data_IF_190450159381
#
_entry.id   IF_190450159381
#
_cell.length_a   1.000
_cell.length_b   1.000
_cell.length_c   1.000
_cell.angle_alpha   90.00
_cell.angle_beta   90.00
_cell.angle_gamma   90.00
#
_symmetry.space_group_name_H-M   'P 1'
#
loop_
_entity.id
_entity.type
_entity.pdbx_description
1 polymer ?
#
# COMPACT_ATOMS: atom_id res chain seq x y z
N UNK A 1 -5.77 18.58 -14.73
CA UNK A 1 -4.33 18.27 -14.12
C UNK A 1 -3.00 17.99 -15.37
N UNK A 2 -2.06 17.92 -14.68
CA UNK A 2 -0.55 17.81 -15.59
C UNK A 2 0.00 17.41 -14.99
N UNK A 3 0.06 16.11 -16.17
CA UNK A 3 1.13 15.18 -15.52
C UNK A 3 2.68 14.96 -15.89
N UNK A 4 3.28 14.71 -15.39
CA UNK A 4 4.76 14.27 -16.47
C UNK A 4 5.37 12.90 -16.30
N UNK A 5 5.94 12.05 -17.00
CA UNK A 5 6.52 10.53 -17.18
C UNK A 5 7.98 11.00 -17.29
N UNK A 6 8.63 10.10 -16.17
CA UNK A 6 10.11 10.28 -16.47
C UNK A 6 10.21 9.18 -16.31
N UNK A 7 11.50 8.28 -16.93
CA UNK A 7 11.78 7.26 -16.43
C UNK A 7 13.24 7.90 -14.44
N UNK A 8 12.88 6.61 -13.80
CA UNK A 8 13.88 6.54 -12.79
C UNK A 8 14.53 5.58 -12.38
N UNK A 9 15.35 5.17 -12.37
CA UNK A 9 16.24 3.53 -12.08
C UNK A 9 15.99 3.27 -10.48
N UNK A 10 15.90 1.92 -11.15
CA UNK A 10 15.81 1.01 -9.40
C UNK A 10 16.74 1.48 -8.27
N UNK A 11 17.78 1.95 -8.23
CA UNK A 11 18.33 2.22 -7.66
C UNK A 11 17.90 3.79 -6.42
N UNK A 12 17.43 4.78 -7.70
CA UNK A 12 17.05 5.87 -7.32
C UNK A 12 15.88 5.48 -6.48
N UNK A 13 14.82 4.81 -6.90
CA UNK A 13 13.36 4.50 -6.07
C UNK A 13 13.40 3.44 -4.75
N UNK A 14 14.61 2.89 -4.76
CA UNK A 14 15.11 2.38 -3.54
C UNK A 14 15.47 3.26 -2.52
N UNK A 15 16.51 4.19 -2.95
CA UNK A 15 16.89 4.79 -1.83
C UNK A 15 16.03 6.13 -1.62
N UNK A 16 14.90 6.54 -2.01
CA UNK A 16 14.21 7.33 -1.95
C UNK A 16 13.38 6.43 -0.91
N UNK A 17 12.98 5.44 -0.59
CA UNK A 17 12.13 4.32 -0.09
C UNK A 17 12.82 4.10 1.46
N UNK A 18 14.41 4.06 1.07
CA UNK A 18 14.80 3.72 2.53
C UNK A 18 15.03 5.44 2.97
N UNK A 19 15.14 5.98 2.38
CA UNK A 19 15.42 7.07 2.97
C UNK A 19 14.01 8.33 3.61
N UNK A 20 13.04 7.09 3.50
CA UNK A 20 11.75 8.22 3.70
C UNK A 20 11.21 9.49 2.83
N UNK A 21 11.69 9.61 1.34
CA UNK A 21 11.48 10.55 0.62
C UNK A 21 10.27 9.88 -0.33
N UNK A 22 10.08 8.71 -0.73
CA UNK A 22 9.29 8.29 -0.70
C UNK A 22 8.47 7.08 -0.11
N UNK A 23 7.37 7.42 0.57
CA UNK A 23 6.34 6.38 0.85
C UNK A 23 5.48 6.00 0.20
N UNK A 24 6.30 4.81 0.27
CA UNK A 24 5.06 3.34 -0.76
C UNK A 24 3.66 3.11 0.25
N UNK A 25 3.66 3.36 1.35
CA UNK A 25 2.53 2.95 1.57
C UNK A 25 1.24 4.29 2.33
N UNK A 26 1.23 5.61 1.70
CA UNK A 26 0.08 6.08 2.45
C UNK A 26 -0.88 5.56 3.23
N UNK A 27 -1.61 6.37 4.04
CA UNK A 27 -2.61 6.03 4.89
C UNK A 27 -3.77 5.48 3.87
N UNK A 28 -4.42 5.90 2.59
CA UNK A 28 -5.44 5.59 1.64
C UNK A 28 -4.80 4.24 0.90
N UNK A 29 -3.99 3.67 0.90
CA UNK A 29 -3.83 2.26 0.17
C UNK A 29 -3.95 1.02 0.87
N UNK A 30 -4.22 0.07 0.22
CA UNK A 30 -4.84 -1.02 0.64
C UNK A 30 -3.54 -2.07 1.06
N UNK A 31 -3.95 -3.21 2.01
CA UNK A 31 -3.19 -3.73 2.60
C UNK A 31 -2.06 -4.54 1.32
N UNK A 32 -0.86 -5.14 1.28
CA UNK A 32 -0.56 -6.16 0.25
C UNK A 32 -1.45 -6.98 -0.14
N UNK A 33 -1.45 -7.39 -1.42
CA UNK A 33 -2.70 -8.34 -1.87
C UNK A 33 -1.48 -9.19 -2.67
N UNK A 34 -0.21 -8.76 -3.10
CA UNK A 34 0.48 -9.97 -3.78
C UNK A 34 0.70 -11.50 -2.48
N UNK A 35 0.49 -12.74 -3.31
CA UNK A 35 1.11 -13.48 -2.90
C UNK A 35 2.54 -13.93 -3.30
N UNK A 36 3.17 -14.36 -2.15
CA UNK A 36 4.97 -14.88 -2.64
C UNK A 36 5.19 -15.21 -4.52
N UNK A 37 4.53 -15.59 -4.37
CA UNK A 37 4.28 -16.18 -6.42
C UNK A 37 4.15 -15.04 -7.03
N UNK A 38 3.35 -14.26 -6.46
CA UNK A 38 3.24 -13.28 -7.74
C UNK A 38 4.28 -12.15 -7.60
N UNK A 39 4.95 -12.33 -6.32
CA UNK A 39 6.31 -11.61 -6.23
C UNK A 39 7.58 -11.81 -6.67
N UNK A 40 7.70 -13.20 -6.51
CA UNK A 40 8.81 -14.06 -7.35
C UNK A 40 8.84 -13.73 -8.82
N UNK A 41 7.25 -14.33 -9.70
CA UNK A 41 7.19 -13.35 -10.66
C UNK A 41 7.73 -12.44 -11.44
N UNK A 42 7.12 -11.12 -10.34
CA UNK A 42 7.62 -10.02 -10.55
C UNK A 42 9.26 -9.79 -10.53
N UNK A 43 9.51 -10.35 -9.56
CA UNK A 43 10.81 -9.86 -9.57
C UNK A 43 11.35 -10.72 -10.73
N UNK A 44 11.26 -11.74 -11.40
CA UNK A 44 11.90 -12.19 -12.79
C UNK A 44 11.42 -11.95 -13.74
N UNK A 45 9.98 -11.01 -13.84
CA UNK A 45 10.38 -9.83 -14.89
C UNK A 45 11.32 -8.74 -14.99
N UNK A 46 11.40 -8.06 -13.91
CA UNK A 46 12.89 -7.19 -13.90
C UNK A 46 13.95 -7.78 -14.05
N UNK A 47 14.44 -9.20 -13.10
CA UNK A 47 15.92 -9.75 -13.83
C UNK A 47 16.36 -9.79 -14.70
N UNK A 48 15.28 -10.08 -16.09
CA UNK A 48 14.82 -10.34 -17.25
C UNK A 48 14.66 -9.15 -18.30
N UNK A 49 14.82 -8.34 -17.60
CA UNK A 49 15.10 -6.62 -18.56
C UNK A 49 13.79 -6.43 -19.38
N UNK A 50 12.33 -7.32 -18.78
CA UNK A 50 11.47 -6.99 -19.53
C UNK A 50 10.55 -6.34 -18.66
N UNK A 51 9.95 -5.52 -19.54
CA UNK A 51 8.78 -3.97 -19.21
C UNK A 51 7.77 -4.41 -18.05
N UNK A 52 7.44 -3.47 -16.93
CA UNK A 52 6.16 -3.27 -16.17
C UNK A 52 5.76 -1.98 -16.49
N UNK A 53 4.23 -2.21 -16.23
CA UNK A 53 3.61 -0.63 -15.96
C UNK A 53 4.17 0.21 -15.18
N UNK A 54 3.69 1.60 -15.51
CA UNK A 54 4.17 2.54 -14.87
C UNK A 54 3.55 2.72 -13.64
N UNK A 55 4.58 3.57 -12.39
CA UNK A 55 4.23 4.10 -11.44
C UNK A 55 3.64 5.37 -11.05
N UNK A 56 2.69 5.54 -10.36
CA UNK A 56 2.69 6.54 -10.00
C UNK A 56 2.65 7.17 -8.63
N UNK A 57 3.45 8.53 -8.55
CA UNK A 57 3.15 9.00 -7.66
C UNK A 57 3.07 10.88 -7.19
N UNK A 58 3.21 11.60 -6.20
CA UNK A 58 2.53 12.33 -6.43
C UNK A 58 2.89 13.23 -4.84
N UNK A 59 3.37 14.52 -5.02
CA UNK A 59 3.98 15.02 -4.00
C UNK A 59 3.68 15.65 -2.83
N UNK A 60 4.84 15.27 -1.70
CA UNK A 60 3.79 15.14 -0.38
C UNK A 60 4.45 16.36 0.16
N UNK A 61 5.20 16.65 1.41
CA UNK A 61 5.34 17.24 2.03
C UNK A 61 6.53 18.10 1.85
N UNK A 62 6.81 19.72 1.75
CA UNK A 62 8.19 20.22 1.30
C UNK A 62 8.39 21.04 2.72
N UNK A 63 9.81 20.41 3.27
CA UNK A 63 10.00 21.73 4.60
C UNK A 63 11.11 22.76 4.07
N UNK A 64 10.42 23.64 4.00
CA UNK A 64 11.01 25.24 3.80
C UNK A 64 12.52 25.42 4.41
N UNK A 65 12.60 24.81 5.34
CA UNK A 65 14.08 24.84 6.41
C UNK A 65 14.95 24.31 5.50
N UNK A 66 14.78 23.03 5.41
CA UNK A 66 15.58 21.88 4.82
C UNK A 66 16.18 21.70 3.61
N UNK A 67 14.44 22.45 2.96
CA UNK A 67 14.57 22.05 1.08
C UNK A 67 14.10 20.55 1.09
N UNK A 68 13.92 19.63 1.45
CA UNK A 68 13.69 18.33 1.74
C UNK A 68 12.24 17.74 0.93
N UNK A 69 11.69 17.56 0.17
CA UNK A 69 10.35 17.22 -0.52
C UNK A 69 10.59 15.51 0.05
N UNK A 70 9.19 15.10 -0.20
CA UNK A 70 8.53 14.20 -0.04
C UNK A 70 7.86 13.50 -0.88
N UNK A 71 7.72 12.28 -1.63
CA UNK A 71 6.32 11.89 -2.45
C UNK A 71 5.66 10.32 -1.87
N UNK A 72 4.56 10.44 -2.05
CA UNK A 72 3.81 9.43 -1.99
C UNK A 72 3.51 8.59 -3.04
N UNK A 73 3.62 7.50 -2.91
CA UNK A 73 3.17 6.55 -4.23
C UNK A 73 1.96 5.91 -3.91
N UNK A 74 1.04 6.47 -5.70
CA UNK A 74 -0.31 6.58 -5.29
C UNK A 74 -0.66 4.96 -6.10
N UNK A 75 0.38 4.58 -7.31
CA UNK A 75 0.34 3.10 -7.77
C UNK A 75 1.52 2.35 -7.93
N UNK A 76 1.74 1.40 -7.39
CA UNK A 76 2.85 0.55 -7.94
C UNK A 76 3.44 0.05 -6.52
N UNK A 77 2.67 -0.01 -5.31
CA UNK A 77 3.13 -0.27 -3.98
C UNK A 77 3.30 -1.90 -3.81
N UNK A 78 2.83 -2.79 -4.56
CA UNK A 78 3.48 -4.14 -4.74
C UNK A 78 4.98 -4.17 -5.35
N UNK A 79 4.78 -3.55 -6.31
CA UNK A 79 6.12 -3.32 -7.18
C UNK A 79 7.10 -2.82 -6.72
N UNK A 80 7.39 -1.86 -5.78
CA UNK A 80 8.09 -1.28 -5.06
C UNK A 80 8.51 -1.64 -4.05
N UNK A 81 7.22 -2.31 -3.23
CA UNK A 81 8.00 -3.44 -1.87
C UNK A 81 8.19 -4.37 -2.25
N UNK A 82 7.92 -4.60 -2.96
CA UNK A 82 8.83 -6.00 -3.84
C UNK A 82 9.99 -5.98 -4.04
N UNK A 83 11.10 -5.28 -5.07
CA UNK A 83 11.69 -4.61 -5.38
C UNK A 83 12.33 -4.29 -4.00
N UNK A 84 12.04 -3.47 -3.48
CA UNK A 84 12.89 -3.02 -1.91
C UNK A 84 13.15 -4.81 -1.15
N UNK A 85 12.18 -5.37 -0.76
CA UNK A 85 12.17 -6.96 0.01
C UNK A 85 13.28 -7.62 -0.35
N UNK A 86 13.69 -7.85 -1.96
CA UNK A 86 14.62 -8.75 -2.57
C UNK A 86 15.59 -7.91 -2.40
N UNK A 87 15.71 -6.53 -2.43
CA UNK A 87 17.43 -5.92 -2.63
C UNK A 87 17.75 -5.86 -1.17
N UNK A 88 17.06 -5.82 -0.20
CA UNK A 88 17.38 -5.79 1.42
C UNK A 88 17.46 -7.40 2.18
N UNK A 89 17.24 -8.04 1.23
CA UNK A 89 16.75 -9.68 1.96
C UNK A 89 15.64 -9.65 2.98
N UNK A 90 14.30 -9.15 1.97
CA UNK A 90 13.51 -9.33 3.74
C UNK A 90 13.08 -10.62 3.62
N UNK A 91 12.92 -11.16 5.34
CA UNK A 91 12.71 -12.63 5.59
C UNK A 91 11.66 -13.07 4.95
N UNK A 92 10.55 -12.08 5.17
CA UNK A 92 9.05 -12.36 4.53
C UNK A 92 9.02 -12.77 3.22
N UNK A 93 10.11 -12.63 2.32
CA UNK A 93 10.23 -13.03 0.77
C UNK A 93 10.83 -14.38 0.24
N UNK A 94 10.30 -15.24 0.44
CA UNK A 94 10.19 -16.95 0.07
C UNK A 94 11.03 -17.22 -1.56
N UNK A 95 12.21 -16.91 -1.46
CA UNK A 95 12.89 -16.83 -2.59
C UNK A 95 12.25 -17.93 -3.87
N UNK A 96 12.49 -19.40 -3.11
CA UNK A 96 12.68 -20.23 -3.82
C UNK A 96 13.78 -20.72 -4.63
N UNK A 97 13.83 -21.21 -5.87
CA UNK A 97 14.71 -21.08 -6.73
C UNK A 97 14.97 -20.14 -7.50
N UNK A 98 14.33 -18.76 -6.85
CA UNK A 98 14.87 -17.19 -7.38
C UNK A 98 16.27 -17.33 -6.61
N UNK A 99 17.35 -16.66 -7.46
CA UNK A 99 18.44 -16.05 -6.49
C UNK A 99 18.60 -15.41 -5.81
N UNK A 100 18.93 -14.76 -4.35
CA UNK A 100 18.97 -14.09 -3.48
C UNK A 100 19.78 -12.46 -4.56
N UNK A 101 19.38 -11.56 -4.15
CA UNK A 101 20.41 -10.47 -4.81
C UNK A 101 21.74 -10.58 -4.45
N UNK A 102 21.85 -10.86 -3.41
CA UNK A 102 23.35 -10.72 -2.48
C UNK A 102 24.31 -11.81 -2.90
N UNK A 103 23.60 -12.42 -3.86
CA UNK A 103 24.29 -14.39 -4.64
C UNK A 103 24.95 -13.29 -6.12
N UNK A 104 24.12 -12.19 -7.04
CA UNK A 104 23.58 -12.07 -8.35
C UNK A 104 25.41 -11.78 -9.01
N UNK A 105 25.70 -11.76 -9.79
CA UNK A 105 26.90 -11.49 -9.91
C UNK A 105 26.98 -9.63 -9.90
N UNK A 106 28.43 -9.44 -10.45
CA UNK A 106 27.96 -7.57 -10.32
C UNK A 106 27.80 -7.59 -11.87
N UNK A 107 27.69 -7.43 -12.75
CA UNK A 107 26.87 -7.10 -13.59
C UNK A 107 25.56 -7.42 -13.40
N UNK A 108 25.00 -8.72 -13.31
CA UNK A 108 23.56 -8.88 -13.11
C UNK A 108 22.71 -7.49 -11.70
N UNK A 109 23.61 -7.09 -10.58
CA UNK A 109 23.61 -6.46 -9.64
C UNK A 109 23.73 -4.96 -10.56
N UNK A 110 24.22 -4.49 -11.04
CA UNK A 110 24.10 -2.86 -12.03
C UNK A 110 22.92 -2.93 -12.94
N UNK A 111 22.93 -4.57 -13.66
CA UNK A 111 21.56 -4.34 -14.35
C UNK A 111 20.15 -4.14 -13.55
N UNK A 112 20.05 -4.82 -12.67
CA UNK A 112 19.08 -4.66 -11.34
C UNK A 112 18.67 -3.26 -11.40
N UNK A 113 19.85 -2.80 -10.36
CA UNK A 113 19.70 -1.46 -10.07
C UNK A 113 19.28 -0.21 -11.53
N UNK A 114 20.17 -0.46 -12.47
CA UNK A 114 19.70 0.97 -13.68
C UNK A 114 18.48 0.14 -14.27
N UNK A 115 17.77 -0.75 -13.79
CA UNK A 115 16.55 -0.74 -14.60
C UNK A 115 15.73 0.20 -14.76
N UNK A 116 15.21 0.68 -15.39
CA UNK A 116 14.58 1.84 -15.69
C UNK A 116 12.79 1.08 -15.76
N UNK A 117 12.12 2.37 -14.59
CA UNK A 117 10.91 2.76 -14.34
C UNK A 117 10.08 3.46 -14.71
N UNK A 118 9.15 3.86 -15.51
CA UNK A 118 7.86 5.02 -15.74
C UNK A 118 7.87 5.25 -14.80
N UNK A 119 7.82 6.35 -14.09
CA UNK A 119 7.43 7.00 -13.08
C UNK A 119 6.40 8.10 -13.66
N UNK A 120 5.26 8.53 -13.73
CA UNK A 120 4.32 9.15 -13.82
C UNK A 120 3.92 10.16 -12.40
N UNK A 121 4.51 11.31 -12.79
CA UNK A 121 4.19 12.75 -11.30
C UNK A 121 3.08 13.25 -11.94
N UNK A 122 1.84 13.27 -10.53
CA UNK A 122 0.37 13.66 -10.43
C UNK A 122 1.03 14.99 -9.75
N UNK A 123 2.01 15.95 -9.41
CA UNK A 123 2.61 16.95 -8.76
C UNK A 123 1.66 17.18 -7.43
N UNK A 124 1.09 17.90 -7.14
CA UNK A 124 0.95 18.32 -5.78
C UNK A 124 -0.51 18.39 -5.95
N UNK A 125 -1.34 17.31 -5.25
CA UNK A 125 -2.69 17.33 -5.42
C UNK A 125 -3.40 17.67 -3.56
N UNK A 126 -4.75 17.92 -3.85
CA UNK A 126 -5.63 17.42 -2.51
C UNK A 126 -5.34 15.93 -2.35
N UNK A 127 -5.41 15.51 -1.22
CA UNK A 127 -5.50 14.34 -0.83
C UNK A 127 -6.92 13.31 -1.30
N UNK A 128 -8.11 14.01 -1.25
CA UNK A 128 -9.38 13.47 -1.50
C UNK A 128 -8.89 13.21 -3.20
N UNK A 129 -8.47 14.39 -3.73
CA UNK A 129 -7.99 13.89 -5.70
C UNK A 129 -6.99 12.79 -6.00
N UNK A 130 -5.91 12.53 -4.80
CA UNK A 130 -5.20 11.88 -5.05
C UNK A 130 -5.98 10.43 -4.92
N UNK A 131 -6.84 10.40 -3.38
CA UNK A 131 -8.09 9.13 -3.44
C UNK A 131 -8.43 8.57 -4.72
N UNK A 132 -8.95 9.88 -5.32
CA UNK A 132 -10.13 9.38 -6.35
C UNK A 132 -9.46 8.73 -7.52
N UNK A 133 -8.35 9.57 -7.87
CA UNK A 133 -7.42 9.13 -8.93
C UNK A 133 -6.94 7.28 -8.73
N UNK A 134 -6.53 7.21 -7.38
CA UNK A 134 -6.18 5.94 -6.94
C UNK A 134 -7.56 4.82 -7.14
N UNK A 135 -8.26 5.13 -6.59
CA UNK A 135 -9.69 4.60 -7.24
C UNK A 135 -9.97 4.07 -8.51
N UNK A 136 -9.84 5.55 -9.26
CA UNK A 136 -9.76 5.02 -10.91
C UNK A 136 -8.98 4.36 -11.64
N UNK A 137 -7.81 4.02 -11.19
CA UNK A 137 -6.51 3.39 -11.71
C UNK A 137 -6.70 2.01 -11.45
N UNK A 138 -6.85 2.03 -10.11
CA UNK A 138 -7.12 0.31 -10.20
C UNK A 138 -8.96 -0.30 -10.04
N UNK A 139 -9.28 0.48 -10.72
CA UNK A 139 -11.00 0.06 -10.94
C UNK A 139 -10.44 -0.54 -12.49
N UNK A 140 -9.93 -0.19 -13.26
CA UNK A 140 -9.58 -0.73 -14.29
C UNK A 140 -9.00 -1.70 -14.31
N UNK A 141 -8.30 -2.33 -13.58
CA UNK A 141 -7.39 -3.35 -13.69
C UNK A 141 -7.73 -4.90 -12.25
N UNK A 142 -8.30 -4.58 -11.14
CA UNK A 142 -9.79 -5.24 -10.26
C UNK A 142 -10.77 -4.42 -10.00
N UNK A 143 -11.29 -5.10 -9.31
CA UNK A 143 -12.95 -4.91 -9.04
C UNK A 143 -12.57 -4.60 -7.16
N UNK A 144 -12.14 -3.18 -6.96
CA UNK A 144 -12.30 -3.37 -5.43
C UNK A 144 -13.43 -3.74 -4.52
N UNK A 145 -13.92 -3.97 -3.56
CA UNK A 145 -14.84 -4.51 -2.87
C UNK A 145 -15.06 -3.29 -2.14
N UNK A 146 -16.15 -3.11 -1.68
CA UNK A 146 -16.83 -2.11 -0.99
C UNK A 146 -15.91 -1.61 0.43
N UNK A 147 -15.21 -2.45 0.75
CA UNK A 147 -14.18 -1.91 2.07
C UNK A 147 -12.97 -1.18 1.43
N UNK A 148 -12.59 -2.44 0.58
CA UNK A 148 -11.39 -1.62 -0.55
C UNK A 148 -11.77 -0.06 -0.68
N UNK A 149 -12.74 0.12 -0.94
CA UNK A 149 -13.06 1.63 -1.23
C UNK A 149 -12.93 2.37 -0.33
N UNK A 150 -13.66 2.04 0.63
CA UNK A 150 -14.29 2.73 2.17
C UNK A 150 -12.68 3.22 2.76
N UNK A 151 -11.86 1.80 2.25
CA UNK A 151 -10.58 2.07 3.19
C UNK A 151 -9.37 3.30 2.45
N UNK A 152 -9.75 3.36 0.81
CA UNK A 152 -8.98 3.95 0.48
C UNK A 152 -9.85 5.53 0.71
N UNK A 153 -11.27 5.83 0.91
CA UNK A 153 -11.42 7.54 1.48
C UNK A 153 -11.42 8.03 2.56
N UNK A 154 -11.49 6.91 3.64
CA UNK A 154 -11.65 6.90 5.10
C UNK A 154 -10.08 6.65 5.93
N UNK A 155 -9.25 7.88 6.45
CA UNK A 155 -8.45 7.72 7.20
C UNK A 155 -8.13 7.59 8.82
N UNK A 156 -9.47 7.65 9.11
CA UNK A 156 -9.70 8.39 10.44
C UNK A 156 -9.79 7.62 11.94
N UNK A 157 -9.79 8.08 12.86
CA UNK A 157 -9.60 7.37 14.34
C UNK A 157 -10.81 6.58 14.39
N UNK A 158 -11.64 6.10 13.97
CA UNK A 158 -12.41 4.87 13.95
C UNK A 158 -12.07 3.79 13.27
N UNK A 159 -11.77 4.21 11.90
CA UNK A 159 -10.74 3.19 11.36
C UNK A 159 -9.38 2.75 11.51
N UNK A 160 -8.41 3.51 12.46
CA UNK A 160 -7.40 3.28 13.28
C UNK A 160 -7.72 2.16 14.11
N UNK A 161 -8.50 2.46 14.82
CA UNK A 161 -9.23 1.62 15.75
C UNK A 161 -9.27 0.31 15.74
N UNK A 162 -10.72 0.58 14.32
CA UNK A 162 -10.70 -1.05 13.89
C UNK A 162 -9.50 -1.90 13.16
N UNK A 163 -8.60 -1.06 12.36
CA UNK A 163 -7.41 -1.82 12.14
C UNK A 163 -6.04 -2.45 13.44
N UNK A 164 -6.12 -1.88 14.54
CA UNK A 164 -5.46 -2.30 15.83
C UNK A 164 -5.92 -3.91 16.41
N UNK A 165 -7.52 -3.42 16.52
CA UNK A 165 -8.12 -4.62 16.59
C UNK A 165 -7.83 -5.85 15.77
N UNK A 166 -8.18 -6.04 14.73
CA UNK A 166 -8.29 -6.64 12.93
C UNK A 166 -6.05 -7.31 13.28
N UNK A 167 -5.25 -6.42 13.71
CA UNK A 167 -4.11 -6.95 13.78
C UNK A 167 -3.45 -7.83 15.23
N UNK A 168 -4.53 -7.76 16.17
CA UNK A 168 -4.51 -8.32 17.47
C UNK A 168 -4.11 -9.88 17.14
N UNK A 169 -2.89 -9.92 18.10
CA UNK A 169 -2.49 -11.48 18.48
C UNK A 169 -3.96 -12.54 18.62
N UNK A 170 -4.70 -12.04 19.10
CA UNK A 170 -6.27 -12.81 19.13
C UNK A 170 -6.65 -13.34 18.12
N UNK A 171 -7.05 -12.34 16.88
CA UNK A 171 -7.21 -13.30 15.25
C UNK A 171 -6.00 -14.04 14.80
N UNK A 172 -4.97 -13.53 15.25
CA UNK A 172 -3.88 -14.24 14.63
C UNK A 172 -3.78 -16.22 15.25
N UNK A 173 -3.32 -15.87 16.27
CA UNK A 173 -3.47 -17.08 17.47
C UNK A 173 -4.81 -17.72 17.59
N UNK A 174 -5.83 -17.37 16.78
CA UNK A 174 -6.92 -18.15 16.48
C UNK A 174 -7.35 -18.69 15.32
N UNK A 175 -6.40 -18.21 14.29
CA UNK A 175 -6.59 -18.36 12.72
C UNK A 175 -8.30 -17.68 12.33
N UNK A 176 -8.69 -17.22 12.94
CA UNK A 176 -10.25 -16.08 12.56
C UNK A 176 -10.36 -16.00 10.87
N UNK A 177 -8.98 -15.62 10.44
CA UNK A 177 -8.79 -14.91 9.14
C UNK A 177 -8.06 -15.63 8.07
N UNK A 178 -7.80 -15.79 7.15
CA UNK A 178 -7.87 -16.78 6.08
C UNK A 178 -6.47 -15.53 5.59
N UNK A 179 -5.59 -16.31 4.73
CA UNK A 179 -4.91 -15.21 4.55
C UNK A 179 -5.48 -14.77 3.03
N UNK A 180 -6.28 -15.04 2.39
CA UNK A 180 -7.13 -14.79 1.53
C UNK A 180 -8.04 -13.37 1.91
N UNK A 181 -8.74 -13.73 2.94
CA UNK A 181 -9.74 -12.87 3.67
C UNK A 181 -9.13 -11.44 4.37
N UNK A 182 -7.83 -11.78 5.11
CA UNK A 182 -6.59 -10.12 5.29
C UNK A 182 -6.36 -9.63 3.98
N UNK A 183 -5.64 -10.38 2.82
CA UNK A 183 -5.62 -9.70 1.78
C UNK A 183 -6.98 -8.70 1.30
N UNK A 184 -8.20 -9.31 1.79
CA UNK A 184 -9.34 -8.36 0.64
C UNK A 184 -9.84 -7.56 2.15
N UNK A 185 -8.91 -7.40 3.42
CA UNK A 185 -9.74 -6.56 4.13
C UNK A 185 -10.89 -7.02 5.11
N UNK A 186 -11.37 -8.67 4.55
CA UNK A 186 -12.56 -9.09 5.54
C UNK A 186 -12.56 -8.95 7.37
N UNK A 187 -11.32 -8.96 7.45
CA UNK A 187 -10.28 -8.95 8.94
C UNK A 187 -10.81 -7.40 9.43
N UNK A 188 -10.31 -6.62 8.57
CA UNK A 188 -10.92 -4.88 9.55
C UNK A 188 -12.30 -4.98 8.81
N UNK A 189 -13.54 -5.24 8.25
CA UNK A 189 -14.46 -5.36 7.43
C UNK A 189 -14.95 -5.90 8.76
N UNK A 190 -14.73 -7.11 9.35
CA UNK A 190 -15.34 -7.39 10.73
C UNK A 190 -15.14 -6.67 11.93
N UNK A 191 -14.01 -6.30 12.05
CA UNK A 191 -13.91 -5.45 13.06
C UNK A 191 -14.82 -3.93 12.91
N UNK A 192 -14.65 -3.56 11.88
CA UNK A 192 -16.05 -2.49 11.50
C UNK A 192 -16.97 -2.57 11.85
N UNK A 193 -17.44 -3.87 11.59
CA UNK A 193 -18.97 -4.21 11.78
C UNK A 193 -19.46 -4.51 13.02
N UNK A 194 -18.49 -4.91 13.86
CA UNK A 194 -18.60 -4.96 15.33
C UNK A 194 -18.72 -4.33 16.14
N UNK A 195 -17.50 -3.49 16.13
CA UNK A 195 -17.31 -2.10 16.78
C UNK A 195 -18.31 -0.98 16.61
N UNK A 196 -19.05 -0.91 15.38
CA UNK A 196 -20.68 0.02 15.08
C UNK A 196 -21.64 -1.01 15.65
N UNK A 197 -21.58 -2.04 15.54
CA UNK A 197 -22.79 -3.05 16.12
C UNK A 197 -22.93 -2.80 17.57
N UNK A 198 -21.19 -2.64 18.45
CA UNK A 198 -21.24 -2.45 19.44
C UNK A 198 -21.65 -1.15 20.24
N UNK A 199 -21.09 0.04 19.71
CA UNK A 199 -21.44 1.35 19.75
C UNK A 199 -23.04 1.86 19.08
N UNK A 200 -23.61 1.35 18.35
CA UNK A 200 -25.33 1.38 17.96
C UNK A 200 -26.13 0.41 19.02
N UNK A 201 -25.87 -0.25 19.60
CA UNK A 201 -26.73 -1.47 20.68
C UNK A 201 -27.30 -2.53 20.03
N UNK A 202 -27.21 -2.11 18.19
CA UNK A 202 -27.70 -3.60 17.09
C UNK A 202 -27.05 -3.84 15.98
N UNK A 203 -27.14 -4.70 15.03
CA UNK A 203 -26.71 -5.19 14.54
C UNK A 203 -26.85 -4.11 13.15
N UNK A 204 -25.65 -3.46 12.58
CA UNK A 204 -25.89 -3.12 11.68
C UNK A 204 -25.13 -3.80 10.05
N UNK A 205 -26.08 -3.21 9.19
CA UNK A 205 -25.35 -3.85 7.74
C UNK A 205 -24.21 -2.70 7.26
N UNK A 206 -23.68 -3.40 6.36
CA UNK A 206 -22.68 -2.76 5.58
C UNK A 206 -22.58 -1.63 5.01
N UNK A 207 -23.88 -1.61 4.49
CA UNK A 207 -24.47 0.55 4.36
C UNK A 207 -23.80 1.38 5.61
N UNK A 208 -23.96 0.87 6.71
CA UNK A 208 -24.10 1.68 7.64
C UNK A 208 -22.53 2.03 8.07
N UNK A 209 -21.58 1.24 8.02
CA UNK A 209 -20.16 1.60 7.91
C UNK A 209 -19.61 2.64 7.81
N UNK A 210 -20.29 2.97 6.64
CA UNK A 210 -19.96 4.31 6.11
C UNK A 210 -20.38 5.56 6.71
N UNK A 211 -20.83 5.22 7.36
CA UNK A 211 -22.15 6.93 8.03
C UNK A 211 -20.83 6.92 9.47
N UNK A 212 -20.27 5.54 10.36
CA UNK A 212 -19.69 5.56 10.91
C UNK A 212 -18.22 5.86 10.64
N UNK A 213 -17.92 5.46 9.26
CA UNK A 213 -16.11 6.07 8.85
C UNK A 213 -16.42 7.76 8.95
N UNK A 214 -17.61 8.18 8.58
CA UNK A 214 -17.68 9.12 8.50
C UNK A 214 -18.05 10.25 9.56
N UNK A 215 -18.67 9.97 10.88
CA UNK A 215 -18.99 10.02 12.10
C UNK A 215 -17.67 10.56 12.79
N UNK A 216 -16.55 9.35 12.47
CA UNK A 216 -15.81 9.21 13.62
C UNK A 216 -14.40 9.27 12.60
N UNK A 217 -14.33 9.85 11.95
CA UNK A 217 -13.62 10.46 11.02
C UNK A 217 -12.08 11.22 11.99
N UNK A 218 -12.40 11.73 12.76
CA UNK A 218 -11.44 13.21 13.37
C UNK A 218 -11.09 12.43 14.90
N UNK A 219 -12.47 12.38 15.45
CA UNK A 219 -12.36 12.09 16.94
C UNK A 219 -13.39 10.41 17.02
N UNK A 220 -12.66 9.47 18.03
CA UNK A 220 -13.38 8.57 18.33
C UNK A 220 -13.26 7.68 19.89
N UNK A 221 -14.22 8.06 20.37
CA UNK A 221 -14.33 7.66 22.05
C UNK A 221 -13.98 6.85 22.88
N UNK A 222 -13.46 5.15 22.04
CA UNK A 222 -12.65 4.57 22.02
C UNK A 222 -11.16 4.12 21.65
N UNK A 223 -10.44 5.61 21.28
CA UNK A 223 -9.66 5.68 21.25
C UNK A 223 -8.13 5.58 21.85
N UNK A 224 -8.50 5.37 22.88
CA UNK A 224 -7.51 5.56 24.44
C UNK A 224 -7.72 4.06 25.30
N UNK A 225 -8.55 3.34 24.88
CA UNK A 225 -9.02 1.94 25.26
C UNK A 225 -8.45 1.07 25.03
#
# INVERSE_FOLDING_TARGET
MKTSATNRRVHQLLTAIASGRLNPRPDFQRRQVWTNDDKIAFIRTVISGLPFPEIYVCAGTLDPETGEATEFLVDGQQRMTTLHQYFTAYADLRLGELMPYAELTRPEKEEFLEYEVVVRDLGKQPIEDIRKIFEVINSANYALNAIEIQNARYAGKFKQFCERIADSEFFKNWKTFTPSDIRRMQDLRFCLLLVSTVLSTYFNRDDGIEDFLKQYNDEFPLEND
#
